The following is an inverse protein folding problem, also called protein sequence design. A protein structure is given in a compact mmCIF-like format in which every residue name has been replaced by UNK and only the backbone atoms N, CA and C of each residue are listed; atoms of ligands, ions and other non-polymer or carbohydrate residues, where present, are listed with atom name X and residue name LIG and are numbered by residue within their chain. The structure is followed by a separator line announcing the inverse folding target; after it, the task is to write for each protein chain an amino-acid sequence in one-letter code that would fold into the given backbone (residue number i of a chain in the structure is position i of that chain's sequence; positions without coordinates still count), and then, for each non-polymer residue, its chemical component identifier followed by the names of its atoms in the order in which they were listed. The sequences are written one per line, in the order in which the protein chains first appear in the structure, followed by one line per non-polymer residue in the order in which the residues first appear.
data_IF_878617509101
#
_entry.id   IF_878617509101
#
_cell.length_a   1.000
_cell.length_b   1.000
_cell.length_c   1.000
_cell.angle_alpha   90.00
_cell.angle_beta   90.00
_cell.angle_gamma   90.00
#
_symmetry.space_group_name_H-M   'P 1'
#
loop_
_entity.id
_entity.type
_entity.pdbx_description
1 polymer ?
#
# COMPACT_ATOMS: atom_id res chain seq x y z
N UNK A 1 37.51 -3.77 -64.02
CA UNK A 1 36.51 -3.58 -63.76
C UNK A 1 35.29 -4.94 -63.53
N UNK A 2 36.41 -6.16 -63.59
CA UNK A 2 35.51 -7.36 -63.13
C UNK A 2 36.62 -7.90 -61.81
N UNK A 3 37.76 -7.26 -61.77
CA UNK A 3 38.59 -7.75 -60.02
C UNK A 3 37.83 -6.71 -59.17
N UNK A 4 37.09 -5.63 -58.77
CA UNK A 4 36.58 -4.70 -57.71
C UNK A 4 35.26 -5.61 -57.36
N UNK A 5 34.73 -6.30 -58.52
CA UNK A 5 33.35 -6.81 -57.50
C UNK A 5 33.45 -8.28 -57.00
N UNK A 6 34.56 -8.77 -57.09
CA UNK A 6 34.98 -9.66 -56.23
C UNK A 6 35.30 -9.70 -55.19
N UNK A 7 36.23 -8.51 -54.90
CA UNK A 7 36.62 -8.02 -53.58
C UNK A 7 35.19 -7.37 -52.77
N UNK A 8 34.40 -6.96 -52.97
CA UNK A 8 33.34 -6.86 -52.45
C UNK A 8 32.17 -7.48 -52.59
N UNK A 9 32.02 -9.09 -52.72
CA UNK A 9 31.12 -9.66 -53.01
C UNK A 9 31.86 -10.93 -51.53
N UNK A 10 33.03 -10.86 -51.09
CA UNK A 10 33.69 -11.27 -49.97
C UNK A 10 33.41 -10.70 -48.72
N UNK A 11 34.09 -9.49 -48.97
CA UNK A 11 33.46 -8.51 -47.64
C UNK A 11 31.60 -7.96 -47.31
N UNK A 12 31.26 -8.38 -48.37
CA UNK A 12 30.07 -8.68 -48.00
C UNK A 12 29.06 -9.97 -47.38
N UNK A 13 30.06 -11.01 -47.57
CA UNK A 13 29.61 -12.76 -47.03
C UNK A 13 30.51 -12.22 -45.78
N UNK A 14 31.11 -11.57 -45.18
CA UNK A 14 31.92 -11.41 -43.97
C UNK A 14 31.12 -10.26 -43.51
N UNK A 15 30.15 -9.68 -43.88
CA UNK A 15 29.38 -8.95 -43.01
C UNK A 15 28.10 -9.54 -42.33
N UNK A 16 27.69 -10.88 -43.16
CA UNK A 16 26.18 -11.19 -42.92
C UNK A 16 26.77 -12.30 -41.99
N UNK A 17 27.92 -12.82 -41.56
CA UNK A 17 28.36 -13.82 -40.73
C UNK A 17 29.03 -12.58 -39.68
N UNK A 18 27.58 -12.19 -39.01
CA UNK A 18 27.78 -11.48 -38.29
C UNK A 18 27.71 -13.17 -36.61
N UNK A 19 28.83 -13.52 -36.27
CA UNK A 19 28.53 -14.77 -35.74
C UNK A 19 28.15 -14.20 -34.33
N UNK A 20 27.06 -13.76 -34.08
CA UNK A 20 26.49 -13.85 -32.76
C UNK A 20 27.11 -14.77 -31.69
N UNK A 21 28.56 -14.81 -31.16
CA UNK A 21 28.92 -15.35 -30.20
C UNK A 21 27.67 -15.26 -29.34
N UNK A 22 26.95 -16.40 -28.92
CA UNK A 22 25.46 -16.80 -27.81
C UNK A 22 26.83 -16.67 -26.82
N UNK A 23 26.95 -15.56 -25.55
CA UNK A 23 28.07 -15.91 -24.80
C UNK A 23 27.21 -16.02 -23.69
N UNK A 24 26.90 -17.53 -23.65
CA UNK A 24 26.39 -18.32 -22.53
C UNK A 24 26.32 -18.00 -20.94
N UNK A 25 25.21 -17.70 -20.36
CA UNK A 25 25.33 -17.11 -19.01
C UNK A 25 26.32 -17.98 -18.27
N UNK A 26 27.31 -18.44 -17.59
CA UNK A 26 27.88 -19.26 -16.69
C UNK A 26 28.05 -18.98 -14.82
N UNK A 27 26.99 -19.58 -14.38
CA UNK A 27 27.40 -19.84 -12.97
C UNK A 27 26.84 -21.05 -12.21
N UNK A 28 27.66 -20.99 -10.85
CA UNK A 28 27.51 -22.52 -10.41
C UNK A 28 26.27 -22.61 -9.95
N UNK A 29 25.70 -23.87 -10.46
CA UNK A 29 24.47 -24.48 -10.33
C UNK A 29 24.64 -24.81 -8.48
N UNK A 30 25.69 -25.87 -8.56
CA UNK A 30 25.60 -26.26 -7.02
C UNK A 30 26.20 -25.20 -5.84
N UNK A 31 26.54 -25.89 -4.70
CA UNK A 31 27.00 -25.36 -3.15
C UNK A 31 28.39 -25.15 -3.53
N UNK A 32 28.44 -23.88 -2.90
CA UNK A 32 30.01 -22.90 -3.40
C UNK A 32 30.85 -22.85 -2.01
N UNK A 33 32.24 -23.16 -2.34
CA UNK A 33 32.96 -22.69 -0.82
C UNK A 33 33.25 -20.96 -0.94
N UNK A 34 33.35 -20.46 -2.08
CA UNK A 34 33.60 -19.01 -2.26
C UNK A 34 32.29 -18.43 -2.87
N UNK A 35 31.79 -17.22 -2.46
CA UNK A 35 30.69 -16.66 -2.79
C UNK A 35 30.39 -16.46 -4.70
N UNK A 36 29.86 -16.83 -5.06
CA UNK A 36 30.04 -16.97 -6.55
C UNK A 36 28.77 -16.08 -7.11
N UNK A 37 28.44 -15.09 -8.10
CA UNK A 37 27.25 -14.35 -8.50
C UNK A 37 26.08 -15.41 -9.08
N UNK A 38 25.06 -15.04 -8.69
CA UNK A 38 23.65 -15.80 -9.06
C UNK A 38 23.00 -14.87 -10.31
N UNK A 39 21.99 -15.60 -11.45
CA UNK A 39 21.51 -14.74 -12.24
C UNK A 39 20.37 -13.94 -11.66
N UNK A 40 20.14 -13.39 -12.33
CA UNK A 40 18.67 -11.86 -11.40
C UNK A 40 19.02 -11.27 -10.59
N UNK A 41 17.94 -10.11 -10.28
CA UNK A 41 18.17 -9.49 -9.20
C UNK A 41 17.99 -9.69 -8.09
N UNK A 42 17.05 -10.41 -7.78
CA UNK A 42 16.48 -11.43 -6.22
C UNK A 42 17.03 -12.54 -5.75
N UNK A 43 17.78 -13.55 -6.59
CA UNK A 43 18.35 -15.05 -6.49
C UNK A 43 19.73 -14.55 -5.76
N UNK A 44 19.96 -15.16 -4.27
CA UNK A 44 21.04 -14.71 -3.74
C UNK A 44 21.36 -16.52 -3.03
N UNK A 45 22.41 -16.23 -2.12
CA UNK A 45 23.08 -17.51 -1.36
C UNK A 45 22.97 -17.11 -0.14
N UNK A 46 22.69 -18.34 0.70
CA UNK A 46 22.95 -17.78 2.26
C UNK A 46 24.23 -19.30 2.75
N UNK A 47 24.28 -18.85 4.03
CA UNK A 47 25.63 -19.64 4.58
C UNK A 47 24.88 -21.45 4.90
N UNK A 48 25.08 -22.44 5.50
CA UNK A 48 24.94 -23.10 5.20
C UNK A 48 26.27 -23.67 5.97
N UNK A 49 25.73 -24.27 7.52
CA UNK A 49 26.81 -24.89 8.52
C UNK A 49 27.11 -26.67 7.48
N UNK A 50 28.59 -26.69 7.24
CA UNK A 50 28.78 -28.03 6.90
C UNK A 50 29.24 -28.44 8.21
N UNK A 51 29.56 -29.99 7.70
CA UNK A 51 30.03 -31.29 8.84
C UNK A 51 31.22 -30.83 9.43
N UNK A 52 32.35 -29.85 8.69
CA UNK A 52 33.49 -29.79 9.01
C UNK A 52 34.44 -28.28 9.47
N UNK A 53 33.21 -27.40 10.12
CA UNK A 53 33.16 -25.87 10.41
C UNK A 53 33.76 -25.23 9.38
N UNK A 54 33.70 -25.61 7.76
CA UNK A 54 33.40 -24.69 6.42
C UNK A 54 32.26 -23.80 6.36
N UNK A 55 32.17 -22.57 6.31
CA UNK A 55 30.87 -22.31 5.76
C UNK A 55 30.87 -22.43 4.59
N UNK A 56 29.85 -23.31 3.82
CA UNK A 56 29.42 -23.24 2.36
C UNK A 56 28.29 -22.45 2.25
N UNK A 57 28.43 -22.06 1.29
CA UNK A 57 27.02 -21.15 -0.13
C UNK A 57 26.22 -22.08 -0.38
N UNK A 58 25.05 -21.63 0.27
CA UNK A 58 24.09 -23.14 -0.50
C UNK A 58 24.03 -22.94 -2.02
N UNK A 59 23.09 -23.45 -2.95
CA UNK A 59 22.39 -23.12 -4.03
C UNK A 59 21.99 -21.72 -4.50
N UNK A 60 22.13 -20.91 -5.20
CA UNK A 60 20.99 -20.12 -5.89
C UNK A 60 19.57 -20.24 -5.78
N UNK A 61 19.33 -19.61 -4.72
CA UNK A 61 17.68 -19.35 -5.11
C UNK A 61 17.24 -18.16 -4.19
N UNK A 62 15.76 -18.47 -3.75
CA UNK A 62 15.30 -17.40 -3.22
C UNK A 62 15.86 -17.00 -1.54
N UNK A 63 15.69 -15.53 -1.16
CA UNK A 63 16.71 -15.85 0.37
C UNK A 63 14.90 -16.11 1.38
N UNK A 64 15.73 -16.89 2.51
CA UNK A 64 15.10 -16.59 3.63
C UNK A 64 14.41 -15.13 3.99
N UNK A 65 13.37 -15.66 4.91
CA UNK A 65 12.09 -14.90 4.52
C UNK A 65 12.87 -13.85 6.11
N UNK A 66 12.81 -12.40 5.69
CA UNK A 66 13.16 -11.54 6.18
C UNK A 66 14.73 -10.83 6.25
N UNK A 67 15.21 -11.54 4.58
CA UNK A 67 16.55 -11.46 4.18
C UNK A 67 16.13 -11.16 3.43
N UNK A 68 16.94 -10.34 2.73
CA UNK A 68 17.46 -9.81 1.46
C UNK A 68 18.63 -9.60 0.74
N UNK A 69 18.64 -10.00 -1.05
CA UNK A 69 20.17 -10.19 -1.42
C UNK A 69 20.97 -8.67 -1.42
N UNK A 70 21.88 -8.94 -0.91
CA UNK A 70 23.36 -7.61 -0.98
C UNK A 70 23.59 -7.56 -2.27
N UNK A 71 24.83 -6.61 -3.09
CA UNK A 71 25.64 -6.23 -3.90
C UNK A 71 26.63 -7.87 -3.88
N UNK A 72 26.82 -8.32 -3.05
CA UNK A 72 27.62 -9.65 -3.17
C UNK A 72 26.84 -10.88 -3.17
N UNK A 73 26.05 -11.12 -3.70
CA UNK A 73 24.94 -11.85 -3.87
C UNK A 73 24.32 -12.75 -2.71
N UNK A 74 25.28 -12.47 -1.50
CA UNK A 74 24.66 -13.17 -0.06
C UNK A 74 23.01 -12.64 -0.09
N UNK A 75 22.22 -13.64 0.85
CA UNK A 75 20.78 -13.45 1.89
C UNK A 75 21.51 -12.71 2.62
N UNK A 76 21.32 -11.55 3.31
CA UNK A 76 21.37 -10.97 4.53
C UNK A 76 20.67 -10.74 5.13
N UNK A 77 19.96 -10.82 6.43
CA UNK A 77 18.59 -10.23 7.07
C UNK A 77 18.84 -8.69 7.09
N UNK A 78 17.61 -8.44 7.05
CA UNK A 78 17.24 -7.09 7.33
C UNK A 78 17.20 -6.57 8.29
N UNK A 79 18.18 -5.59 9.23
CA UNK A 79 18.34 -5.41 10.39
C UNK A 79 17.57 -3.53 10.27
N UNK A 80 17.25 -2.73 9.06
CA UNK A 80 16.70 -1.90 9.10
C UNK A 80 15.72 -1.64 9.55
N UNK A 81 15.20 -0.42 9.79
CA UNK A 81 13.30 0.07 10.81
C UNK A 81 12.67 0.42 9.26
N UNK A 82 11.83 0.51 9.23
CA UNK A 82 10.97 1.64 8.30
C UNK A 82 10.83 2.85 8.72
N UNK A 83 10.99 3.73 7.28
CA UNK A 83 11.17 4.82 7.17
C UNK A 83 10.03 5.78 7.88
N UNK A 84 9.79 6.42 7.80
CA UNK A 84 8.42 7.52 7.96
C UNK A 84 7.15 7.27 6.87
N UNK A 85 8.17 7.22 5.54
CA UNK A 85 6.87 7.27 4.70
C UNK A 85 6.52 5.75 4.45
N UNK A 86 7.20 4.43 5.16
CA UNK A 86 6.70 3.20 5.44
C UNK A 86 5.68 3.04 6.05
N UNK A 87 6.02 3.62 7.47
CA UNK A 87 4.92 3.90 8.60
C UNK A 87 3.57 4.59 8.57
N UNK A 88 3.35 5.55 7.15
CA UNK A 88 2.63 6.39 6.62
C UNK A 88 2.31 5.13 5.63
N UNK A 89 2.21 4.45 4.71
CA UNK A 89 1.93 3.60 3.90
C UNK A 89 1.07 2.12 4.83
N UNK A 90 1.83 1.98 6.04
CA UNK A 90 1.34 0.86 6.53
C UNK A 90 -0.27 1.36 7.44
N UNK A 91 0.15 2.75 7.84
CA UNK A 91 -1.44 3.21 8.18
C UNK A 91 -2.47 3.83 7.38
N UNK A 92 -1.87 3.71 5.77
CA UNK A 92 -3.11 4.56 5.08
C UNK A 92 -3.51 2.59 4.75
N UNK A 93 -2.89 1.68 4.56
CA UNK A 93 -3.51 -0.04 4.78
C UNK A 93 -4.52 0.06 5.66
N UNK A 94 -4.11 0.51 7.21
CA UNK A 94 -5.32 0.30 8.13
C UNK A 94 -6.54 1.29 7.92
N UNK A 95 -6.36 2.39 7.67
CA UNK A 95 -7.01 3.89 7.40
C UNK A 95 -8.20 3.01 6.31
N UNK A 96 -7.68 2.73 5.32
CA UNK A 96 -8.47 2.19 4.33
C UNK A 96 -9.23 0.72 4.74
N UNK A 97 -8.95 -0.11 5.60
CA UNK A 97 -9.99 -1.36 6.16
C UNK A 97 -10.79 -0.55 7.00
N UNK A 98 -10.48 0.29 7.75
CA UNK A 98 -11.22 1.10 8.75
C UNK A 98 -12.35 1.68 7.77
N UNK A 99 -12.35 2.51 7.02
CA UNK A 99 -13.19 3.14 6.14
C UNK A 99 -14.14 1.98 5.08
N UNK A 100 -13.64 1.15 5.03
CA UNK A 100 -14.33 -0.08 4.76
C UNK A 100 -15.42 -0.70 5.64
N UNK A 101 -15.04 -0.79 6.39
CA UNK A 101 -15.97 -1.13 7.46
C UNK A 101 -16.73 -0.05 8.34
N UNK A 102 -16.40 1.05 7.81
CA UNK A 102 -17.66 2.23 8.39
C UNK A 102 -18.65 2.50 7.11
N UNK A 103 -18.13 2.07 5.96
CA UNK A 103 -18.85 1.93 4.61
C UNK A 103 -19.79 0.74 4.85
N UNK A 104 -19.62 -0.15 5.21
CA UNK A 104 -20.24 -1.08 5.00
C UNK A 104 -21.12 -1.07 6.52
N UNK A 105 -21.21 -0.37 7.68
CA UNK A 105 -21.71 -0.04 8.66
C UNK A 105 -22.99 1.45 7.87
N UNK A 106 -22.65 2.17 7.13
CA UNK A 106 -23.28 3.61 6.82
C UNK A 106 -24.25 2.77 5.60
N UNK A 107 -23.76 1.83 4.66
CA UNK A 107 -24.67 1.64 3.09
C UNK A 107 -26.06 0.39 4.23
N UNK A 108 -25.51 -0.44 5.35
CA UNK A 108 -26.58 -1.55 5.42
C UNK A 108 -27.12 -1.11 6.22
N UNK A 109 -26.76 0.41 7.61
CA UNK A 109 -27.58 0.67 8.19
C UNK A 109 -28.40 2.16 7.75
N UNK A 110 -29.27 2.13 7.07
CA UNK A 110 -30.18 3.18 6.64
C UNK A 110 -30.40 3.99 7.62
N UNK A 111 -29.96 4.88 8.74
CA UNK A 111 -30.62 5.88 9.05
C UNK A 111 -30.04 7.12 9.22
N UNK A 112 -30.51 8.27 8.62
CA UNK A 112 -29.80 9.56 8.58
C UNK A 112 -30.13 10.16 9.65
N UNK A 113 -30.04 9.73 11.75
CA UNK A 113 -29.88 10.69 12.01
C UNK A 113 -28.65 10.11 13.21
N UNK A 114 -27.70 10.50 13.42
CA UNK A 114 -26.94 10.55 14.60
C UNK A 114 -27.23 9.86 15.53
N UNK A 115 -27.38 8.59 15.66
CA UNK A 115 -28.12 7.56 16.67
C UNK A 115 -27.00 6.70 17.53
N UNK A 116 -26.76 7.37 19.14
CA UNK A 116 -25.73 6.44 19.69
C UNK A 116 -25.14 4.97 19.57
N UNK A 117 -25.97 4.61 18.86
CA UNK A 117 -26.01 3.32 18.13
C UNK A 117 -25.06 2.94 17.37
N UNK A 118 -25.70 3.66 16.32
CA UNK A 118 -24.55 3.82 15.04
C UNK A 118 -23.20 4.09 15.54
N UNK A 119 -23.31 5.34 16.18
CA UNK A 119 -21.85 5.81 16.48
C UNK A 119 -21.28 4.38 17.39
N UNK A 120 -21.48 4.01 18.46
CA UNK A 120 -21.19 3.00 19.01
C UNK A 120 -20.90 1.72 18.22
N UNK A 121 -20.74 1.69 16.65
CA UNK A 121 -20.56 0.84 15.71
C UNK A 121 -19.86 1.01 15.21
N UNK A 122 -19.46 2.54 14.75
CA UNK A 122 -18.29 2.91 14.52
C UNK A 122 -17.55 3.01 14.85
N UNK A 123 -17.88 3.27 16.58
CA UNK A 123 -16.46 3.27 17.48
C UNK A 123 -15.78 2.06 17.34
N UNK A 124 -16.71 0.66 17.84
CA UNK A 124 -15.99 -0.50 18.05
C UNK A 124 -15.25 -0.92 16.55
N UNK A 125 -15.60 -0.88 15.51
CA UNK A 125 -14.97 -0.49 14.27
C UNK A 125 -13.79 -0.05 14.43
N UNK A 126 -13.43 1.25 14.97
CA UNK A 126 -12.04 1.22 14.75
C UNK A 126 -11.66 0.96 16.41
N UNK A 127 -12.53 0.27 17.07
CA UNK A 127 -10.98 -0.38 18.63
C UNK A 127 -10.70 -1.96 17.69
N UNK A 128 -11.50 -2.46 16.92
CA UNK A 128 -11.36 -3.54 16.82
C UNK A 128 -10.11 -3.40 15.44
N UNK A 129 -10.10 -2.33 14.50
CA UNK A 129 -8.98 -2.18 13.59
C UNK A 129 -7.37 -1.28 14.62
N UNK A 130 -7.99 -0.87 15.14
CA UNK A 130 -6.61 -0.51 16.32
C UNK A 130 -5.99 -1.95 16.80
N UNK A 131 -7.12 -2.39 17.64
CA UNK A 131 -6.41 -3.91 18.09
C UNK A 131 -5.32 -5.16 17.29
N UNK A 132 -6.45 -4.90 15.94
CA UNK A 132 -5.98 -5.79 15.12
C UNK A 132 -4.59 -5.35 14.24
N UNK A 133 -3.99 -3.90 14.27
CA UNK A 133 -2.80 -3.00 14.15
C UNK A 133 -2.07 -3.63 15.25
N UNK A 134 -2.39 -3.28 16.45
CA UNK A 134 -0.98 -3.32 17.67
C UNK A 134 -0.76 -5.08 17.43
N UNK A 135 -2.20 -5.71 17.70
CA UNK A 135 -1.49 -7.40 17.52
C UNK A 135 -0.76 -7.68 16.58
N UNK A 136 -0.97 -7.14 15.25
CA UNK A 136 0.22 -7.18 13.84
C UNK A 136 1.06 -7.14 14.09
N UNK A 137 1.57 -6.00 14.84
CA UNK A 137 2.86 -5.54 15.23
C UNK A 137 3.62 -6.04 15.90
N UNK A 138 2.78 -6.41 17.36
CA UNK A 138 3.27 -7.72 17.83
C UNK A 138 3.75 -9.30 17.39
N UNK A 139 3.76 -9.37 16.62
CA UNK A 139 3.65 -10.57 15.81
C UNK A 139 4.50 -10.94 14.70
N UNK A 140 4.78 -9.70 14.34
CA UNK A 140 6.25 -9.23 13.56
C UNK A 140 7.16 -9.27 14.18
N UNK A 141 8.49 -9.52 13.50
CA UNK A 141 9.80 -9.50 13.95
C UNK A 141 10.08 -8.18 14.39
N UNK A 142 10.49 -7.90 15.40
CA UNK A 142 10.81 -8.48 16.92
C UNK A 142 9.63 -8.46 17.66
N UNK A 143 9.41 -10.10 17.66
CA UNK A 143 8.45 -10.52 18.74
C UNK A 143 7.91 -9.96 20.34
N UNK A 144 6.90 -9.45 20.22
CA UNK A 144 6.32 -9.07 21.43
C UNK A 144 6.53 -7.05 21.52
N UNK A 145 7.29 -6.32 20.29
CA UNK A 145 7.41 -5.11 19.97
C UNK A 145 6.45 -4.23 19.12
N UNK A 146 6.49 -2.98 19.26
CA UNK A 146 5.72 -2.62 18.70
C UNK A 146 6.52 -1.96 17.40
N UNK A 147 8.12 -2.01 17.31
CA UNK A 147 9.19 -1.96 16.35
C UNK A 147 8.71 -2.77 15.55
N UNK A 148 9.28 -2.45 14.79
CA UNK A 148 8.81 -3.54 13.26
C UNK A 148 10.40 -3.04 12.43
N UNK A 149 10.90 -4.50 11.98
CA UNK A 149 12.22 -4.54 11.35
C UNK A 149 11.79 -4.96 9.81
N UNK A 150 12.44 -4.13 8.60
CA UNK A 150 12.38 -3.87 7.45
C UNK A 150 13.34 -4.00 6.32
N UNK A 151 12.95 -4.07 5.42
CA UNK A 151 13.86 -4.53 3.95
C UNK A 151 13.59 -2.83 3.28
N UNK A 152 14.65 -2.36 3.38
CA UNK A 152 14.37 -0.83 2.58
C UNK A 152 13.52 -1.30 1.31
N UNK A 153 12.63 -0.71 0.67
CA UNK A 153 12.33 -0.58 -0.93
C UNK A 153 13.32 0.47 -1.46
N UNK A 154 13.47 -0.62 -2.69
CA UNK A 154 14.76 0.16 -3.70
C UNK A 154 13.61 0.26 -5.21
N UNK A 155 13.36 -0.43 -5.45
CA UNK A 155 12.61 -0.45 -6.86
C UNK A 155 11.09 -0.80 -6.83
N UNK A 156 10.12 -0.50 -7.66
CA UNK A 156 9.14 -0.90 -8.14
C UNK A 156 8.77 -2.18 -8.31
N UNK A 157 9.97 -2.85 -8.82
CA UNK A 157 9.88 -4.37 -9.31
C UNK A 157 10.34 -5.27 -7.82
N UNK A 158 10.58 -4.53 -6.76
CA UNK A 158 10.78 -5.63 -5.03
C UNK A 158 9.43 -6.05 -5.07
N UNK A 159 8.58 -5.20 -5.45
CA UNK A 159 7.35 -5.81 -5.13
C UNK A 159 6.19 -6.77 -5.76
N UNK A 160 7.33 -7.03 -6.84
CA UNK A 160 6.86 -8.10 -8.03
C UNK A 160 8.43 -8.98 -8.78
N UNK A 161 8.55 -9.76 -7.22
CA UNK A 161 9.79 -10.80 -7.78
C UNK A 161 9.64 -11.54 -8.52
N UNK A 162 8.27 -12.28 -8.29
CA UNK A 162 8.22 -13.28 -9.36
C UNK A 162 7.83 -12.90 -11.00
N UNK A 163 7.91 -11.78 -10.96
CA UNK A 163 8.19 -11.39 -12.75
C UNK A 163 9.18 -11.29 -13.37
N UNK A 164 10.64 -11.53 -12.19
CA UNK A 164 11.84 -11.07 -12.07
C UNK A 164 12.62 -12.40 -12.05
N UNK A 165 12.23 -13.86 -12.20
CA UNK A 165 12.73 -14.98 -11.89
C UNK A 165 13.97 -15.03 -12.85
N UNK A 166 15.12 -15.23 -13.23
CA UNK A 166 15.89 -15.49 -14.40
C UNK A 166 16.09 -16.80 -15.00
N UNK A 167 15.96 -17.01 -16.11
CA UNK A 167 16.18 -18.05 -17.24
C UNK A 167 17.27 -18.35 -17.52
N UNK A 168 18.14 -18.81 -16.98
CA UNK A 168 20.11 -18.81 -17.66
C UNK A 168 20.20 -19.74 -18.93
N UNK A 169 20.61 -19.43 -20.22
CA UNK A 169 20.42 -19.87 -20.98
C UNK A 169 19.19 -20.62 -21.79
N UNK A 170 18.00 -20.31 -21.17
CA UNK A 170 17.12 -20.85 -21.63
C UNK A 170 16.52 -22.43 -21.21
N UNK A 171 17.78 -23.03 -20.01
CA UNK A 171 17.50 -24.29 -19.52
C UNK A 171 16.66 -24.38 -18.87
N UNK A 172 16.22 -23.59 -17.39
CA UNK A 172 15.75 -23.90 -16.40
C UNK A 172 15.44 -22.42 -15.78
N UNK A 173 13.79 -22.09 -15.51
CA UNK A 173 13.82 -21.11 -14.48
C UNK A 173 14.13 -21.18 -13.14
N UNK A 174 14.45 -20.24 -12.66
CA UNK A 174 15.04 -20.40 -11.43
C UNK A 174 14.46 -19.15 -10.31
N UNK A 175 13.66 -20.03 -9.65
CA UNK A 175 12.51 -19.06 -8.45
C UNK A 175 13.25 -18.65 -7.72
N UNK A 176 13.63 -17.77 -7.84
CA UNK A 176 14.25 -16.60 -7.21
C UNK A 176 12.78 -15.36 -5.94
N UNK A 177 11.23 -15.95 -5.94
CA UNK A 177 10.54 -15.16 -5.69
C UNK A 177 10.57 -15.40 -3.98
N UNK A 178 10.70 -13.93 -3.54
CA UNK A 178 10.82 -13.71 -2.21
C UNK A 178 10.11 -12.27 -1.77
N UNK A 179 9.69 -11.98 -0.26
CA UNK A 179 9.70 -10.89 0.01
C UNK A 179 10.46 -10.00 0.02
N UNK A 180 10.88 -9.17 -1.31
CA UNK A 180 11.75 -8.19 -1.04
C UNK A 180 12.07 -6.92 -0.43
N UNK A 181 10.51 -6.51 0.17
CA UNK A 181 9.94 -5.73 0.95
C UNK A 181 9.99 -6.12 1.90
N UNK A 182 9.82 -7.02 2.82
CA UNK A 182 9.45 -7.60 4.12
C UNK A 182 9.85 -6.64 5.01
N UNK A 183 8.31 -6.59 5.78
CA UNK A 183 7.05 -7.44 5.37
C UNK A 183 6.52 -6.37 5.25
N UNK A 184 6.19 -5.29 4.51
CA UNK A 184 5.25 -4.61 4.08
C UNK A 184 4.72 -4.89 3.22
N UNK A 185 4.72 -6.14 2.26
CA UNK A 185 3.45 -7.21 1.79
C UNK A 185 2.84 -7.71 2.57
N UNK A 186 3.81 -8.82 3.60
CA UNK A 186 2.82 -9.57 4.05
C UNK A 186 2.52 -8.87 4.86
N UNK A 187 2.55 -8.27 5.89
CA UNK A 187 1.37 -7.54 7.07
C UNK A 187 0.56 -6.90 7.07
N UNK A 188 0.40 -6.44 5.59
CA UNK A 188 -1.29 -6.36 5.17
C UNK A 188 -2.12 -7.16 5.17
N UNK A 189 -1.85 -8.45 4.84
CA UNK A 189 -2.75 -9.29 4.55
C UNK A 189 -2.63 -9.92 6.19
N UNK A 190 -1.77 -9.86 7.24
CA UNK A 190 -2.12 -10.43 8.84
C UNK A 190 -3.26 -9.25 9.14
N UNK A 191 -3.01 -7.87 8.88
CA UNK A 191 -3.66 -7.01 9.56
C UNK A 191 -5.22 -7.37 9.12
N UNK A 192 -5.52 -7.76 7.66
CA UNK A 192 -6.81 -7.68 7.27
C UNK A 192 -7.35 -9.01 7.76
N UNK A 193 -6.53 -10.08 7.84
CA UNK A 193 -7.08 -11.67 9.19
C UNK A 193 -7.44 -11.20 9.84
N UNK A 194 -6.64 -10.33 10.83
CA UNK A 194 -6.79 -10.41 11.84
C UNK A 194 -7.96 -9.38 12.62
N UNK A 195 -8.18 -8.50 11.25
CA UNK A 195 -9.45 -7.56 11.59
C UNK A 195 -10.73 -8.23 11.25
N UNK A 196 -10.77 -9.03 10.08
CA UNK A 196 -11.94 -10.22 10.42
C UNK A 196 -12.28 -11.15 11.42
N UNK A 197 -10.86 -11.11 12.05
CA UNK A 197 -11.46 -12.08 13.58
C UNK A 197 -11.39 -11.18 14.21
N UNK A 198 -10.98 -10.06 14.50
CA UNK A 198 -11.78 -8.55 15.57
C UNK A 198 -13.25 -8.76 15.25
N UNK A 199 -13.50 -8.91 14.39
CA UNK A 199 -14.98 -8.47 13.76
C UNK A 199 -15.97 -9.47 14.08
N UNK A 200 -15.30 -11.06 14.24
CA UNK A 200 -16.37 -11.99 14.80
C UNK A 200 -16.05 -12.37 16.40
N UNK A 201 -15.00 -11.31 16.85
CA UNK A 201 -14.80 -11.46 18.29
C UNK A 201 -15.80 -10.31 19.08
N UNK A 202 -15.35 -9.14 18.69
CA UNK A 202 -15.77 -8.09 18.91
C UNK A 202 -17.40 -7.73 18.57
N UNK A 203 -17.16 -7.52 17.81
CA UNK A 203 -18.90 -7.21 17.22
C UNK A 203 -20.36 -7.39 17.68
N UNK A 204 -20.19 -8.99 17.74
CA UNK A 204 -21.37 -9.65 18.35
C UNK A 204 -21.39 -9.04 19.56
N UNK A 205 -20.49 -8.83 20.39
CA UNK A 205 -20.85 -7.87 21.91
C UNK A 205 -20.95 -6.78 22.11
N UNK A 206 -19.98 -5.92 21.29
CA UNK A 206 -20.58 -4.63 21.11
C UNK A 206 -21.80 -4.74 20.81
N UNK A 207 -22.37 -5.00 19.58
CA UNK A 207 -24.01 -5.22 18.81
C UNK A 207 -25.33 -5.58 19.95
N UNK A 208 -24.66 -6.69 21.31
CA UNK A 208 -25.40 -7.06 22.44
C UNK A 208 -25.39 -6.03 23.19
N UNK A 209 -24.26 -5.40 23.42
CA UNK A 209 -24.09 -3.75 23.98
C UNK A 209 -25.15 -2.69 23.77
N UNK A 210 -25.37 -2.84 22.40
CA UNK A 210 -25.71 -1.35 22.09
C UNK A 210 -27.39 -1.69 21.71
N UNK A 211 -27.78 -2.69 21.91
CA UNK A 211 -28.97 -3.79 21.90
C UNK A 211 -29.32 -3.63 20.41
N UNK A 212 -28.77 -4.14 19.62
CA UNK A 212 -28.54 -4.15 18.20
C UNK A 212 -29.28 -5.48 17.48
N UNK A 213 -30.19 -5.91 17.20
CA UNK A 213 -30.72 -7.25 17.09
C UNK A 213 -30.74 -7.29 15.22
N UNK A 214 -30.99 -8.71 15.12
CA UNK A 214 -31.46 -9.17 13.97
C UNK A 214 -30.93 -8.80 12.91
N UNK A 215 -31.57 -8.07 11.25
CA UNK A 215 -30.39 -8.16 10.06
C UNK A 215 -29.65 -6.58 10.58
N UNK A 216 -29.88 -6.04 11.42
CA UNK A 216 -28.99 -4.40 11.55
C UNK A 216 -27.77 -5.11 12.40
N UNK A 217 -27.90 -5.94 13.06
CA UNK A 217 -26.53 -6.51 13.35
C UNK A 217 -25.93 -7.27 12.76
N UNK A 218 -26.52 -7.90 11.79
CA UNK A 218 -25.94 -8.57 11.33
C UNK A 218 -25.02 -8.58 9.60
N UNK A 219 -25.96 -7.55 8.85
CA UNK A 219 -25.64 -7.00 7.52
C UNK A 219 -24.10 -6.78 7.32
N UNK A 220 -23.96 -5.81 8.17
CA UNK A 220 -22.37 -4.70 8.14
C UNK A 220 -21.68 -5.79 8.48
N UNK A 221 -21.52 -6.91 9.15
CA UNK A 221 -20.75 -8.13 9.30
C UNK A 221 -20.57 -8.41 8.20
N UNK A 222 -21.54 -8.83 7.70
CA UNK A 222 -21.25 -9.86 6.46
C UNK A 222 -20.65 -8.94 5.11
N UNK A 223 -21.26 -7.50 5.10
CA UNK A 223 -20.51 -6.70 4.36
C UNK A 223 -19.13 -6.72 4.00
N UNK A 224 -18.68 -6.60 5.33
CA UNK A 224 -17.27 -6.19 5.61
C UNK A 224 -16.61 -7.74 5.57
N UNK A 225 -17.17 -8.70 5.19
CA UNK A 225 -16.54 -9.99 5.50
C UNK A 225 -16.33 -10.42 3.97
N UNK A 226 -17.00 -9.32 2.77
CA UNK A 226 -16.99 -9.67 1.49
C UNK A 226 -15.97 -8.18 1.17
N UNK A 227 -15.57 -7.43 1.59
CA UNK A 227 -14.97 -6.18 1.47
C UNK A 227 -13.60 -6.71 1.65
N UNK A 228 -12.82 -7.61 2.71
CA UNK A 228 -11.57 -7.69 3.55
C UNK A 228 -11.10 -8.50 2.45
N UNK A 229 -11.61 -9.54 2.15
CA UNK A 229 -11.00 -10.10 0.68
C UNK A 229 -10.81 -9.41 -0.34
N UNK A 230 -11.29 -8.75 -1.04
CA UNK A 230 -11.40 -7.87 -2.17
C UNK A 230 -9.98 -6.71 -2.08
N UNK A 231 -10.35 -6.45 -0.87
CA UNK A 231 -9.33 -5.21 -0.27
C UNK A 231 -8.04 -6.16 -0.03
N UNK A 232 -8.00 -7.60 0.21
CA UNK A 232 -6.42 -8.09 0.15
C UNK A 232 -5.97 -8.90 -1.35
N UNK A 233 -7.38 -8.76 -2.15
CA UNK A 233 -6.73 -8.81 -3.72
C UNK A 233 -6.33 -8.39 -4.57
N UNK A 234 -6.94 -7.19 -3.94
CA UNK A 234 -6.37 -5.57 -4.83
C UNK A 234 -4.43 -5.04 -4.36
N UNK A 235 -4.41 -5.36 -3.32
CA UNK A 235 -3.42 -5.32 -2.41
C UNK A 235 -2.26 -6.68 -3.00
N UNK A 236 -2.83 -7.74 -3.09
CA UNK A 236 -1.78 -8.54 -3.77
C UNK A 236 -1.22 -8.43 -5.24
N UNK A 237 -2.31 -8.16 -5.73
CA UNK A 237 -2.05 -7.18 -7.27
C UNK A 237 -1.27 -6.20 -7.56
N UNK A 238 -1.32 -5.33 -6.59
CA UNK A 238 -1.49 -3.86 -6.47
C UNK A 238 -0.21 -3.19 -5.93
N UNK A 239 -0.04 -3.94 -4.49
CA UNK A 239 0.33 -3.54 -3.46
C UNK A 239 1.79 -2.25 -3.83
N UNK A 240 2.64 -2.51 -4.70
CA UNK A 240 3.47 -1.73 -5.11
C UNK A 240 2.88 -0.44 -5.73
N UNK A 241 2.23 -0.27 -6.49
CA UNK A 241 1.62 0.23 -7.58
C UNK A 241 0.91 1.50 -6.39
N UNK A 242 0.37 0.94 -5.07
CA UNK A 242 -0.67 1.72 -3.62
C UNK A 242 0.46 2.45 -3.56
N UNK A 243 1.62 1.76 -3.04
CA UNK A 243 2.99 1.83 -2.14
C UNK A 243 3.28 3.36 -3.03
N UNK A 244 3.74 3.32 -4.49
CA UNK A 244 3.87 5.05 -4.57
C UNK A 244 2.75 5.77 -5.25
N UNK A 245 1.42 5.33 -5.08
CA UNK A 245 0.15 6.30 -5.35
C UNK A 245 -0.26 6.83 -4.07
N UNK A 246 -0.33 6.29 -3.08
CA UNK A 246 -1.22 6.05 -1.92
C UNK A 246 -1.34 7.76 -0.95
N UNK A 247 -0.32 8.47 -1.19
CA UNK A 247 -0.49 9.58 -1.05
C UNK A 247 -1.92 10.93 -2.17
N UNK A 248 -1.23 10.51 -3.22
CA UNK A 248 -2.34 10.79 -4.40
C UNK A 248 -3.07 10.65 -4.27
N UNK A 249 -3.92 9.03 -4.06
CA UNK A 249 -5.29 8.33 -4.05
C UNK A 249 -5.50 9.06 -2.92
N UNK A 250 -5.36 9.53 -1.41
CA UNK A 250 -5.67 9.99 -0.37
C UNK A 250 -6.45 11.31 -0.74
N UNK A 251 -5.31 11.92 -1.37
CA UNK A 251 -5.36 13.72 -1.67
C UNK A 251 -6.51 13.65 -2.78
N UNK A 252 -6.53 12.63 -4.15
CA UNK A 252 -7.64 13.05 -4.75
C UNK A 252 -9.09 12.82 -3.80
N UNK A 253 -9.22 11.65 -3.43
CA UNK A 253 -10.44 10.90 -2.55
C UNK A 253 -10.98 11.77 -1.84
N UNK A 254 -9.82 12.58 -0.88
CA UNK A 254 -10.82 13.42 0.12
C UNK A 254 -10.90 14.64 -0.63
N UNK A 255 -10.49 15.11 -1.59
CA UNK A 255 -10.74 16.88 -2.63
C UNK A 255 -12.11 16.29 -3.12
N UNK A 256 -12.29 14.99 -3.97
CA UNK A 256 -13.79 14.39 -4.09
C UNK A 256 -14.69 14.40 -3.09
N UNK A 257 -14.49 13.90 -2.15
CA UNK A 257 -15.63 13.95 -0.92
C UNK A 257 -15.73 14.94 -0.02
N UNK A 258 -14.66 15.76 0.03
CA UNK A 258 -14.97 17.58 0.64
C UNK A 258 -16.00 17.58 -0.65
N UNK A 259 -15.66 17.97 -1.64
CA UNK A 259 -16.48 18.55 -2.91
C UNK A 259 -18.09 17.86 -2.51
N UNK A 260 -18.03 16.99 -2.95
CA UNK A 260 -19.24 16.04 -2.84
C UNK A 260 -20.42 16.20 -1.30
N UNK A 261 -19.53 16.47 -0.45
CA UNK A 261 -20.07 16.67 1.25
C UNK A 261 -20.36 18.54 1.18
N UNK A 262 -20.13 19.02 0.26
CA UNK A 262 -20.73 20.67 0.51
C UNK A 262 -21.64 20.59 -0.98
N UNK A 263 -21.59 19.72 -2.23
CA UNK A 263 -22.80 19.60 -3.13
C UNK A 263 -24.00 19.45 -2.52
N UNK A 264 -23.67 18.26 -1.68
CA UNK A 264 -25.08 17.75 -1.52
C UNK A 264 -25.89 18.35 -0.43
N UNK A 265 -25.78 19.53 -0.15
CA UNK A 265 -26.14 20.43 0.75
C UNK A 265 -27.26 21.23 0.30
N UNK A 266 -28.57 21.42 0.80
CA UNK A 266 -29.64 22.07 -0.19
C UNK A 266 -29.51 23.45 -0.06
N UNK A 267 -28.99 24.38 0.13
CA UNK A 267 -28.64 25.95 0.35
C UNK A 267 -27.11 25.80 0.04
N UNK A 268 -26.79 26.61 -1.37
CA UNK A 268 -25.49 26.69 -1.48
C UNK A 268 -24.92 28.23 -1.66
N UNK A 269 -25.72 29.00 -1.00
CA UNK A 269 -25.10 30.08 -0.39
C UNK A 269 -23.52 29.76 0.38
N UNK A 270 -22.49 30.76 0.09
CA UNK A 270 -21.51 30.80 0.57
C UNK A 270 -21.73 31.33 2.30
N UNK A 271 -22.90 32.08 2.62
CA UNK A 271 -23.03 32.28 4.44
C UNK A 271 -23.81 30.99 4.67
N UNK A 272 -24.51 30.58 3.81
CA UNK A 272 -25.46 29.26 4.88
C UNK A 272 -24.37 28.11 5.12
N UNK A 273 -23.39 27.79 3.52
CA UNK A 273 -22.26 26.83 4.41
C UNK A 273 -21.25 26.97 5.12
N UNK A 274 -20.87 28.31 5.35
CA UNK A 274 -19.84 28.98 6.31
C UNK A 274 -21.00 28.63 7.35
N UNK A 275 -21.83 28.71 7.55
CA UNK A 275 -22.75 28.81 8.73
C UNK A 275 -23.56 27.46 9.37
N UNK A 276 -23.45 26.93 8.23
CA UNK A 276 -23.42 25.31 8.81
C UNK A 276 -22.47 24.85 8.83
N UNK A 277 -21.53 25.23 8.08
CA UNK A 277 -20.10 24.22 8.46
C UNK A 277 -19.27 24.08 9.81
N UNK A 278 -19.87 25.19 10.61
CA UNK A 278 -19.74 25.92 11.74
C UNK A 278 -20.29 25.14 12.83
N UNK A 279 -21.29 26.00 12.90
CA UNK A 279 -22.21 25.83 13.70
C UNK A 279 -23.13 24.45 13.72
N UNK A 280 -23.18 23.61 12.73
CA UNK A 280 -23.51 22.15 13.37
C UNK A 280 -22.49 21.36 13.36
N UNK A 281 -22.16 20.69 14.89
CA UNK A 281 -21.34 19.73 15.35
C UNK A 281 -20.97 18.48 14.12
N UNK A 282 -21.94 18.16 13.59
CA UNK A 282 -21.91 17.12 12.21
C UNK A 282 -20.85 17.00 11.15
N UNK A 283 -21.62 18.81 10.65
CA UNK A 283 -20.90 19.06 9.61
C UNK A 283 -19.23 19.15 10.18
N UNK A 284 -18.81 20.08 10.89
CA UNK A 284 -17.49 20.29 11.69
C UNK A 284 -17.21 18.93 11.43
N UNK A 285 -17.47 17.77 12.21
CA UNK A 285 -16.56 16.89 12.43
C UNK A 285 -16.22 16.35 10.89
N UNK A 286 -17.46 16.11 9.82
CA UNK A 286 -16.78 15.44 9.04
C UNK A 286 -15.88 16.52 7.98
N UNK A 287 -15.71 17.92 8.12
CA UNK A 287 -15.06 18.64 7.43
C UNK A 287 -13.48 18.21 8.05
N UNK A 288 -13.48 18.43 9.38
CA UNK A 288 -12.15 18.39 10.13
C UNK A 288 -11.94 16.52 9.76
N UNK A 289 -12.45 15.34 9.70
CA UNK A 289 -11.90 14.54 8.87
C UNK A 289 -11.62 14.55 7.71
N UNK A 290 -12.16 15.20 7.13
CA UNK A 290 -11.47 15.20 5.78
C UNK A 290 -10.34 15.84 5.35
N UNK A 291 -10.09 17.10 6.59
CA UNK A 291 -8.83 17.59 6.64
C UNK A 291 -7.94 16.84 7.31
N UNK A 292 -8.06 15.84 8.36
CA UNK A 292 -7.27 14.84 8.79
C UNK A 292 -6.60 14.26 7.53
N UNK A 293 -7.57 13.65 6.49
CA UNK A 293 -7.34 12.75 5.48
C UNK A 293 -6.56 13.56 4.89
N UNK A 294 -7.33 14.78 4.30
CA UNK A 294 -5.86 15.47 2.84
C UNK A 294 -4.82 15.45 3.55
N UNK A 295 -4.29 16.26 5.27
CA UNK A 295 -3.44 16.10 5.44
C UNK A 295 -2.63 15.58 5.50
N UNK A 296 -2.93 14.12 6.10
CA UNK A 296 -2.41 13.19 6.10
C UNK A 296 -1.61 12.63 4.87
N UNK A 297 -2.31 12.99 3.33
CA UNK A 297 -1.62 12.76 2.11
C UNK A 297 -0.92 13.96 1.48
N UNK A 298 -0.80 14.75 2.36
CA UNK A 298 -0.22 15.99 1.87
C UNK A 298 1.25 15.96 2.98
N UNK A 299 1.12 14.88 3.76
CA UNK A 299 2.19 15.10 4.70
C UNK A 299 3.49 13.79 4.06
N UNK A 300 2.52 12.68 3.32
CA UNK A 300 2.85 11.53 3.13
C UNK A 300 3.69 11.75 1.47
N UNK A 301 2.99 12.74 0.44
CA UNK A 301 3.60 13.53 -0.69
C UNK A 301 5.00 14.16 -0.33
N UNK A 302 4.71 14.94 0.71
CA UNK A 302 6.17 15.91 1.82
C UNK A 302 7.42 14.99 1.63
N UNK A 303 7.05 14.17 2.78
CA UNK A 303 7.82 13.45 2.98
C UNK A 303 8.86 12.38 2.21
N UNK A 304 8.30 11.93 1.07
CA UNK A 304 8.58 11.50 -0.10
C UNK A 304 9.47 12.63 -0.95
N UNK A 305 9.00 13.91 -1.43
CA UNK A 305 9.43 14.72 -2.20
C UNK A 305 10.52 15.48 -1.48
N UNK A 306 10.36 16.60 -0.87
CA UNK A 306 10.87 17.33 -0.26
C UNK A 306 10.06 18.11 1.33
N UNK A 307 11.36 17.64 1.98
CA UNK A 307 10.73 17.54 3.46
C UNK A 307 10.77 18.78 4.59
N UNK A 308 11.50 19.67 3.40
CA UNK A 308 12.03 21.15 4.01
C UNK A 308 10.07 22.02 4.10
N UNK A 309 9.75 21.50 3.02
CA UNK A 309 8.22 22.62 2.78
C UNK A 309 7.05 21.60 3.49
N UNK A 310 7.69 21.15 4.38
CA UNK A 310 6.77 20.28 5.15
C UNK A 310 5.59 21.31 6.20
N UNK A 311 5.86 22.25 6.86
CA UNK A 311 5.23 23.27 7.47
C UNK A 311 4.35 24.24 6.43
N UNK A 312 4.81 24.39 5.44
CA UNK A 312 4.31 25.78 4.35
C UNK A 312 3.13 24.37 3.58
N UNK A 313 3.19 23.60 3.65
CA UNK A 313 1.98 22.36 2.78
C UNK A 313 1.08 22.38 4.05
N UNK A 314 1.47 22.28 5.14
CA UNK A 314 0.26 22.19 6.44
C UNK A 314 -0.80 22.66 6.29
N UNK A 315 -0.18 24.50 5.59
CA UNK A 315 -1.31 25.56 5.68
C UNK A 315 -2.08 25.33 4.75
N UNK A 316 -2.07 24.48 3.26
CA UNK A 316 -2.77 24.26 2.29
C UNK A 316 -3.94 23.25 2.98
N UNK A 317 -3.64 22.31 4.12
CA UNK A 317 -4.77 21.61 4.58
C UNK A 317 -6.40 22.20 4.55
N UNK A 318 -6.56 23.18 5.22
CA UNK A 318 -7.95 23.59 5.07
C UNK A 318 -8.53 24.54 3.27
N UNK A 319 -7.24 24.76 2.87
CA UNK A 319 -7.56 25.36 1.60
C UNK A 319 -9.25 24.64 0.59
N UNK A 320 -9.02 23.51 0.32
CA UNK A 320 -9.86 22.82 -0.17
C UNK A 320 -11.42 23.37 0.23
N UNK A 321 -11.47 23.40 1.72
CA UNK A 321 -13.07 24.03 2.35
C UNK A 321 -13.23 25.24 1.67
N UNK A 322 -12.07 26.24 2.13
CA UNK A 322 -12.42 27.48 1.64
C UNK A 322 -12.70 28.25 0.52
N UNK A 323 -11.89 27.28 -0.49
CA UNK A 323 -12.12 27.59 -2.15
C UNK A 323 -13.22 27.32 -2.46
N UNK A 324 -13.78 25.85 -1.75
CA UNK A 324 -15.29 25.72 -2.53
C UNK A 324 -15.86 26.44 -1.50
N UNK A 325 -16.49 27.10 -0.74
CA UNK A 325 -17.09 28.01 -0.42
C UNK A 325 -17.11 29.58 -0.83
N UNK A 326 -15.76 29.83 -1.28
CA UNK A 326 -15.28 31.15 -1.92
C UNK A 326 -16.13 30.92 -3.23
N UNK A 327 -16.17 29.67 -3.93
CA UNK A 327 -16.52 29.53 -5.34
C UNK A 327 -17.58 29.63 -4.96
N UNK A 328 -18.31 28.79 -4.08
CA UNK A 328 -19.67 28.64 -4.60
C UNK A 328 -20.71 29.97 -4.33
N UNK A 329 -20.22 31.29 -4.14
CA UNK A 329 -20.87 32.25 -4.78
C UNK A 329 -20.87 32.89 -6.38
N UNK A 330 -20.04 32.28 -6.94
CA UNK A 330 -19.75 32.70 -8.68
C UNK A 330 -21.00 31.14 -9.24
N UNK A 331 -21.00 29.86 -8.33
CA UNK A 331 -21.83 29.06 -8.85
C UNK A 331 -22.61 28.14 -8.30
N UNK A 332 -23.51 29.54 -7.36
CA UNK A 332 -25.04 29.33 -7.18
C UNK A 332 -26.08 29.82 -7.98
N UNK A 333 -26.89 28.48 -8.29
CA UNK A 333 -28.04 28.37 -9.52
C UNK A 333 -29.20 29.71 -9.34
N UNK A 334 -29.13 29.84 -7.61
CA UNK A 334 -30.34 30.57 -7.48
C UNK A 334 -30.35 32.17 -7.97
N UNK A 335 -28.77 32.51 -8.80
CA UNK A 335 -28.81 34.00 -9.54
C UNK A 335 -28.79 33.52 -10.76
N UNK A 336 -28.93 32.79 -11.58
CA UNK A 336 -29.30 32.58 -13.16
C UNK A 336 -30.59 32.40 -13.59
N UNK A 337 -31.97 32.07 -12.73
CA UNK A 337 -33.33 33.03 -12.39
C UNK A 337 -33.59 34.25 -12.16
N UNK A 338 -32.78 35.41 -12.46
CA UNK A 338 -33.16 36.62 -11.96
C UNK A 338 -32.89 37.63 -13.06
N UNK A 339 -32.36 37.17 -14.58
CA UNK A 339 -32.25 37.97 -15.51
C UNK A 339 -33.61 37.25 -16.59
#
# INVERSE_FOLDING_TARGET
MKEMASLSSIVVLLFFFNIHFIQGYYYDKGTVQTITKCPGYYCGRYQVPGDNETSLWSLCGPCPRGSRVNSTWACTECTSSPTAYDWMYLCFMVVIGLLAQWYSIDTMLPNSQFSWKTFGTHFSALIETCLSACITLLIHEPLGSLQLRSCTVKHLSDWYTILHNPNPNYEEVLHCAQEAVYPLYSIVFVHYGLSVFMLFFIRPWANKALQNRGHVASRPIYAALYLYPILALIHGIMAGLIYYAFPSIIILLSLMSHAFHFASRTDQSWRALLYETVSCIHNLVVVIGHWVLHGFGLVALTLWLQPELLAVILTLVPLPTFLYIVLSRFTDPGKFHTD
#
